data_IF_527186860266
#
_entry.id   IF_527186860266
#
_cell.length_a   1.000
_cell.length_b   1.000
_cell.length_c   1.000
_cell.angle_alpha   90.00
_cell.angle_beta   90.00
_cell.angle_gamma   90.00
#
_symmetry.space_group_name_H-M   'P 1'
#
loop_
_entity.id
_entity.type
_entity.pdbx_description
1 polymer ?
#
# COMPACT_ATOMS: atom_id res chain seq x y z
N UNK A 1 -3.01 29.20 11.10
CA UNK A 1 -2.77 28.73 11.63
C UNK A 1 -3.78 27.41 12.26
N UNK A 2 -3.37 26.24 12.03
CA UNK A 2 -4.31 25.34 11.30
C UNK A 2 -5.37 24.72 13.04
N UNK A 3 -6.08 24.73 13.01
CA UNK A 3 -7.24 24.16 13.83
C UNK A 3 -7.28 22.46 13.97
N UNK A 4 -6.33 21.65 13.73
CA UNK A 4 -6.86 20.37 13.72
C UNK A 4 -6.36 19.90 15.46
N UNK A 5 -7.38 19.35 16.21
CA UNK A 5 -7.23 18.84 17.69
C UNK A 5 -6.23 17.44 17.36
N UNK A 6 -5.59 17.32 18.44
CA UNK A 6 -4.98 15.89 18.09
C UNK A 6 -6.22 14.64 17.78
N UNK A 7 -7.20 14.95 18.85
CA UNK A 7 -8.51 14.03 17.94
C UNK A 7 -8.51 13.94 16.58
N UNK A 8 -9.05 14.69 16.10
CA UNK A 8 -9.29 14.80 14.67
C UNK A 8 -8.00 14.86 13.88
N UNK A 9 -6.87 14.86 14.04
CA UNK A 9 -5.74 14.32 13.92
C UNK A 9 -6.09 12.75 13.58
N UNK A 10 -5.91 12.25 14.68
CA UNK A 10 -6.42 10.77 14.95
C UNK A 10 -7.29 9.88 14.04
N UNK A 11 -8.84 10.93 14.13
CA UNK A 11 -9.79 10.13 13.49
C UNK A 11 -9.17 10.36 12.35
N UNK A 12 -8.93 11.65 11.32
CA UNK A 12 -8.27 11.51 9.96
C UNK A 12 -7.44 10.26 9.77
N UNK A 13 -6.30 10.00 10.82
CA UNK A 13 -5.19 9.04 10.33
C UNK A 13 -5.77 7.89 10.26
N UNK A 14 -6.87 7.73 11.34
CA UNK A 14 -7.62 6.36 11.71
C UNK A 14 -8.34 6.03 10.47
N UNK A 15 -9.29 6.67 9.66
CA UNK A 15 -10.05 7.08 8.46
C UNK A 15 -9.34 6.46 7.29
N UNK A 16 -7.85 7.20 6.93
CA UNK A 16 -6.87 7.09 6.20
C UNK A 16 -6.13 5.26 6.23
N UNK A 17 -6.26 4.90 7.04
CA UNK A 17 -5.70 3.60 7.59
C UNK A 17 -6.51 2.47 7.65
N UNK A 18 -8.01 2.82 7.71
CA UNK A 18 -9.04 2.04 7.26
C UNK A 18 -8.90 1.68 5.76
N UNK A 19 -8.87 2.90 4.95
CA UNK A 19 -9.12 3.11 3.47
C UNK A 19 -8.09 1.82 3.03
N UNK A 20 -6.97 2.56 3.38
CA UNK A 20 -5.71 1.71 3.13
C UNK A 20 -6.21 0.07 3.37
N UNK A 21 -6.47 -0.37 4.05
CA UNK A 21 -6.87 -1.52 4.83
C UNK A 21 -7.73 -2.21 3.54
N UNK A 22 -8.67 -1.68 2.92
CA UNK A 22 -9.85 -1.84 2.40
C UNK A 22 -9.31 -1.93 1.09
N UNK A 23 -8.35 -1.73 0.55
CA UNK A 23 -7.88 -1.18 -0.82
C UNK A 23 -6.70 -2.44 -1.31
N UNK A 24 -5.62 -3.09 -0.01
CA UNK A 24 -5.22 -3.85 0.49
C UNK A 24 -5.54 -5.09 0.19
N UNK A 25 -6.87 -5.18 0.54
CA UNK A 25 -7.75 -6.32 0.52
C UNK A 25 -8.20 -6.20 -0.93
N UNK A 26 -9.01 -5.56 -1.51
CA UNK A 26 -9.36 -5.81 -3.24
C UNK A 26 -8.03 -6.03 -3.56
N UNK A 27 -6.98 -5.41 -3.76
CA UNK A 27 -5.66 -5.91 -4.49
C UNK A 27 -5.32 -7.47 -4.21
N UNK A 28 -5.18 -7.63 -2.91
CA UNK A 28 -4.55 -8.89 -2.55
C UNK A 28 -5.38 -10.10 -3.04
N UNK A 29 -6.51 -9.71 -3.04
CA UNK A 29 -8.16 -10.68 -3.62
C UNK A 29 -8.14 -10.88 -5.40
N UNK A 30 -7.87 -9.94 -5.78
CA UNK A 30 -7.86 -9.63 -6.83
C UNK A 30 -6.32 -10.02 -7.48
N UNK A 31 -5.28 -10.29 -7.06
CA UNK A 31 -4.21 -11.17 -7.24
C UNK A 31 -3.94 -12.37 -7.09
N UNK A 32 -5.06 -13.04 -5.89
CA UNK A 32 -5.28 -14.14 -5.64
C UNK A 32 -6.33 -14.98 -6.60
N UNK A 33 -6.94 -14.40 -6.94
CA UNK A 33 -7.91 -15.05 -8.20
C UNK A 33 -7.06 -15.28 -9.13
N UNK A 34 -6.14 -14.40 -9.46
CA UNK A 34 -5.04 -14.50 -10.76
C UNK A 34 -3.87 -15.30 -10.42
N UNK A 35 -4.29 -16.62 -9.19
CA UNK A 35 -2.92 -17.30 -8.62
C UNK A 35 -1.94 -16.31 -8.84
N UNK A 36 -1.55 -15.45 -8.51
CA UNK A 36 -0.31 -14.41 -8.56
C UNK A 36 0.26 -14.47 -6.94
N UNK A 37 1.34 -14.83 -6.89
CA UNK A 37 2.22 -15.28 -5.27
C UNK A 37 2.40 -13.83 -5.12
N UNK A 38 2.04 -13.26 -3.42
CA UNK A 38 2.74 -11.94 -3.44
C UNK A 38 2.75 -12.30 -1.74
N UNK A 39 3.59 -11.14 -1.40
CA UNK A 39 3.78 -10.81 0.18
C UNK A 39 3.31 -9.48 0.72
N UNK A 40 2.63 -9.44 1.35
CA UNK A 40 2.03 -8.13 1.81
C UNK A 40 3.65 -7.50 2.87
N UNK A 41 3.18 -6.33 3.28
CA UNK A 41 4.41 -5.52 4.17
C UNK A 41 5.74 -5.92 4.21
N UNK A 42 6.51 -5.87 2.65
CA UNK A 42 7.54 -6.43 2.80
C UNK A 42 8.71 -5.24 3.38
N UNK A 43 8.96 -5.56 4.70
CA UNK A 43 10.00 -4.30 5.25
C UNK A 43 11.51 -4.73 4.65
N UNK A 44 11.81 -6.10 4.36
CA UNK A 44 13.17 -6.33 3.74
C UNK A 44 13.27 -5.64 2.70
N UNK A 45 12.32 -4.84 1.40
CA UNK A 45 12.68 -3.73 0.60
C UNK A 45 13.03 -2.26 0.83
N UNK A 46 13.10 -1.63 0.20
CA UNK A 46 13.57 0.16 0.55
C UNK A 46 12.13 0.45 0.23
N UNK A 47 11.64 1.27 0.64
CA UNK A 47 10.63 1.80 0.91
C UNK A 47 9.16 0.80 1.61
N UNK A 48 9.07 -0.28 2.10
CA UNK A 48 8.18 -1.01 2.50
C UNK A 48 7.19 -0.69 1.96
N UNK A 49 6.88 -1.38 0.60
CA UNK A 49 5.88 -1.60 0.17
C UNK A 49 4.75 -2.86 0.46
N UNK A 50 3.74 -2.31 0.16
CA UNK A 50 2.37 -2.97 1.09
C UNK A 50 2.33 -3.82 0.11
N UNK A 51 2.60 -4.49 -1.28
CA UNK A 51 2.43 -5.62 -1.57
C UNK A 51 4.07 -5.87 -2.23
N UNK A 52 4.51 -6.95 -2.50
CA UNK A 52 5.97 -7.33 -3.44
C UNK A 52 5.15 -8.90 -4.23
N UNK A 53 5.51 -8.06 -5.77
CA UNK A 53 5.15 -9.87 -6.26
C UNK A 53 7.02 -10.18 -6.68
N UNK A 54 7.49 -11.34 -6.23
CA UNK A 54 8.28 -11.66 -6.22
C UNK A 54 9.01 -12.51 -8.17
N UNK A 55 7.93 -12.98 -8.50
CA UNK A 55 8.09 -13.85 -9.68
C UNK A 55 8.50 -12.25 -11.05
N UNK A 56 7.38 -11.71 -10.79
CA UNK A 56 7.91 -10.13 -11.66
C UNK A 56 8.19 -9.12 -11.37
N UNK A 57 9.06 -9.27 -10.24
CA UNK A 57 10.12 -8.15 -9.91
C UNK A 57 9.14 -6.75 -9.62
N UNK A 58 8.01 -7.28 -9.00
CA UNK A 58 6.90 -5.37 -9.07
C UNK A 58 6.96 -5.57 -7.88
N UNK A 59 7.14 -4.55 -7.32
CA UNK A 59 6.65 -3.86 -5.83
C UNK A 59 5.40 -2.73 -6.12
N UNK A 60 4.66 -2.80 -5.12
CA UNK A 60 2.98 -2.09 -4.96
C UNK A 60 3.26 -1.34 -4.24
N UNK A 61 2.74 0.08 -4.17
CA UNK A 61 2.75 1.07 -3.04
C UNK A 61 1.35 1.39 -3.29
N UNK A 62 0.61 1.53 -2.02
CA UNK A 62 -1.09 2.04 -1.74
C UNK A 62 -0.96 3.07 -0.90
N UNK A 63 -0.86 4.23 -1.66
CA UNK A 63 -1.11 6.00 -1.34
C UNK A 63 -2.42 6.22 -1.56
N UNK A 64 -3.14 6.69 -0.29
CA UNK A 64 -4.49 7.13 -0.18
C UNK A 64 -4.46 8.28 0.13
N UNK A 65 -5.05 9.70 -0.59
CA UNK A 65 -4.80 10.28 -1.13
C UNK A 65 -6.67 11.22 -0.25
N UNK A 66 -7.08 10.63 -0.07
CA UNK A 66 -8.34 11.13 0.34
C UNK A 66 -9.55 11.42 -1.15
N UNK A 67 -9.02 11.23 -2.28
CA UNK A 67 -10.18 11.72 -3.54
C UNK A 67 -8.83 10.87 -4.11
N UNK A 68 -8.11 10.52 -4.54
CA UNK A 68 -7.55 9.25 -5.42
C UNK A 68 -6.43 8.17 -4.70
N UNK A 69 -6.71 7.14 -5.41
CA UNK A 69 -5.86 6.03 -5.12
C UNK A 69 -4.58 6.46 -5.98
N UNK A 70 -3.49 6.37 -5.55
CA UNK A 70 -2.75 6.41 -6.28
C UNK A 70 -1.59 4.50 -6.52
N UNK A 71 -1.57 4.24 -7.27
CA UNK A 71 -0.55 2.52 -7.28
C UNK A 71 0.63 2.94 -7.92
N UNK A 72 1.71 3.39 -7.21
CA UNK A 72 2.69 2.82 -7.88
C UNK A 72 3.60 1.61 -8.11
N UNK A 73 3.88 1.36 -8.92
CA UNK A 73 4.15 0.12 -9.70
C UNK A 73 5.88 0.35 -9.79
N UNK A 74 6.80 -0.47 -9.54
CA UNK A 74 8.42 -0.37 -9.60
C UNK A 74 8.46 -1.64 -9.72
N UNK A 75 9.53 -1.48 -10.80
CA UNK A 75 10.32 -3.07 -11.11
C UNK A 75 11.24 -2.50 -10.51
N UNK A 76 11.70 -3.83 -9.14
CA UNK A 76 12.79 -4.13 -8.10
C UNK A 76 14.02 -4.93 -9.06
N UNK A 77 14.77 -4.19 -9.34
CA UNK A 77 15.59 -4.26 -10.21
C UNK A 77 16.77 -4.40 -8.66
N UNK A 78 16.75 -5.76 -8.31
CA UNK A 78 18.29 -6.21 -7.44
C UNK A 78 19.22 -5.90 -8.50
N UNK A 79 19.76 -4.13 -8.04
CA UNK A 79 21.21 -4.40 -8.29
C UNK A 79 21.94 -4.29 -7.14
N UNK A 80 22.51 -5.18 -7.49
CA UNK A 80 24.06 -5.63 -6.00
C UNK A 80 24.44 -4.24 -5.61
#
# INVERSE_FOLDING_TARGET
MDKITKEQRSLTMKAVKSSKTSLENKVTSALFQKGVRFRKNERSLKGTPDISIKKYRIVIFILDTGNHILLFIKSSNKGH
#
